data_IF_439826030312
#
_entry.id   IF_439826030312
#
_cell.length_a   1.000
_cell.length_b   1.000
_cell.length_c   1.000
_cell.angle_alpha   90.00
_cell.angle_beta   90.00
_cell.angle_gamma   90.00
#
_symmetry.space_group_name_H-M   'P 1'
#
loop_
_entity.id
_entity.type
_entity.pdbx_description
1 polymer ?
#
# COMPACT_ATOMS: atom_id res chain seq x y z
N UNK A 1 75.98 -49.58 -56.71
CA UNK A 1 75.36 -48.31 -56.26
C UNK A 1 74.26 -48.94 -56.01
N UNK A 2 73.90 -48.98 -54.45
CA UNK A 2 72.89 -49.45 -53.71
C UNK A 2 72.11 -47.91 -53.42
N UNK A 3 71.02 -48.07 -53.75
CA UNK A 3 69.87 -46.45 -53.50
C UNK A 3 69.51 -46.36 -52.12
N UNK A 4 69.86 -45.26 -51.54
CA UNK A 4 69.19 -44.89 -50.48
C UNK A 4 67.59 -44.69 -50.21
N UNK A 5 66.91 -45.04 -49.34
CA UNK A 5 65.64 -44.76 -49.06
C UNK A 5 64.83 -44.43 -47.58
N UNK A 6 65.19 -43.59 -47.28
CA UNK A 6 65.43 -42.86 -46.04
C UNK A 6 63.58 -42.42 -46.11
N UNK A 7 62.86 -43.37 -45.11
CA UNK A 7 61.50 -42.53 -44.98
C UNK A 7 60.26 -42.97 -43.74
N UNK A 8 61.01 -42.39 -42.81
CA UNK A 8 60.45 -42.62 -41.33
C UNK A 8 60.44 -40.81 -40.61
N UNK A 9 59.42 -39.87 -41.23
CA UNK A 9 59.71 -38.76 -40.49
C UNK A 9 57.78 -38.54 -41.09
N UNK A 10 57.42 -38.60 -41.09
CA UNK A 10 56.06 -38.21 -41.60
C UNK A 10 55.02 -37.89 -40.66
N UNK A 11 54.82 -39.57 -39.74
CA UNK A 11 54.20 -40.31 -39.18
C UNK A 11 53.57 -39.76 -38.17
N UNK A 12 54.92 -39.20 -36.88
CA UNK A 12 54.72 -39.16 -35.96
C UNK A 12 54.30 -37.26 -35.85
N UNK A 13 54.72 -36.63 -36.23
CA UNK A 13 54.45 -35.46 -36.75
C UNK A 13 52.13 -34.97 -36.42
N UNK A 14 51.83 -36.22 -37.17
CA UNK A 14 50.10 -36.29 -37.08
C UNK A 14 49.85 -37.07 -35.87
N UNK A 15 50.76 -38.06 -35.19
CA UNK A 15 49.86 -38.34 -33.98
C UNK A 15 50.19 -37.44 -33.52
N UNK A 16 51.14 -36.89 -32.87
CA UNK A 16 51.29 -35.92 -31.91
C UNK A 16 50.41 -34.55 -32.08
N UNK A 17 49.89 -34.87 -33.10
CA UNK A 17 48.45 -33.41 -33.36
C UNK A 17 47.37 -34.07 -32.75
N UNK A 18 47.30 -35.29 -33.31
CA UNK A 18 45.78 -35.85 -32.57
C UNK A 18 45.60 -35.98 -31.18
N UNK A 19 46.64 -36.73 -30.75
CA UNK A 19 46.68 -36.67 -29.27
C UNK A 19 46.56 -35.14 -28.57
N UNK A 20 47.58 -34.56 -28.74
CA UNK A 20 47.04 -33.22 -28.34
C UNK A 20 45.51 -32.83 -28.54
N UNK A 21 44.89 -32.64 -30.27
CA UNK A 21 43.54 -32.56 -30.19
C UNK A 21 42.39 -32.92 -29.24
N UNK A 22 43.00 -34.40 -28.95
CA UNK A 22 42.17 -35.23 -28.42
C UNK A 22 42.69 -34.67 -26.57
N UNK A 23 43.70 -34.42 -26.64
CA UNK A 23 43.78 -34.30 -24.82
C UNK A 23 42.90 -32.82 -24.41
N UNK A 24 42.60 -31.77 -25.58
CA UNK A 24 42.17 -30.26 -25.37
C UNK A 24 41.14 -30.46 -25.51
N UNK A 25 40.32 -31.81 -26.03
CA UNK A 25 39.08 -32.09 -26.34
C UNK A 25 38.22 -32.61 -25.05
N UNK A 26 38.73 -33.26 -23.79
CA UNK A 26 38.75 -33.86 -22.41
C UNK A 26 38.77 -32.77 -21.47
N UNK A 27 39.23 -31.38 -21.69
CA UNK A 27 38.81 -30.22 -20.98
C UNK A 27 37.83 -30.32 -20.82
N UNK A 28 36.99 -30.12 -19.70
CA UNK A 28 35.38 -30.11 -19.19
C UNK A 28 35.25 -28.36 -19.68
N UNK A 29 34.67 -27.49 -20.49
CA UNK A 29 33.76 -26.56 -20.50
C UNK A 29 33.55 -25.71 -19.15
N UNK A 30 34.16 -24.96 -18.75
CA UNK A 30 34.01 -24.60 -17.59
C UNK A 30 33.17 -23.27 -18.07
N UNK A 31 31.91 -24.06 -18.13
CA UNK A 31 30.59 -23.10 -18.10
C UNK A 31 30.49 -22.27 -16.80
N UNK A 32 31.18 -21.17 -17.05
CA UNK A 32 30.74 -19.78 -16.14
C UNK A 32 29.68 -19.76 -16.19
N UNK A 33 28.77 -20.05 -15.05
CA UNK A 33 27.35 -19.83 -14.53
C UNK A 33 27.17 -18.05 -14.97
N UNK A 34 26.68 -17.74 -15.86
CA UNK A 34 26.45 -16.38 -16.18
C UNK A 34 25.09 -16.21 -15.06
N UNK A 35 25.43 -15.43 -14.16
CA UNK A 35 24.56 -15.01 -13.40
C UNK A 35 23.27 -13.75 -13.93
N UNK A 36 22.54 -13.68 -14.02
CA UNK A 36 21.69 -12.31 -14.34
C UNK A 36 21.96 -11.63 -12.79
N UNK A 37 22.10 -9.92 -13.33
CA UNK A 37 22.18 -9.05 -12.42
C UNK A 37 21.06 -9.12 -11.63
N UNK A 38 21.40 -8.55 -10.20
CA UNK A 38 20.12 -9.11 -9.27
C UNK A 38 18.74 -7.96 -9.78
N UNK A 39 17.79 -7.76 -10.08
CA UNK A 39 16.90 -7.11 -10.39
C UNK A 39 15.20 -7.50 -9.75
N UNK A 40 14.27 -6.78 -9.65
CA UNK A 40 12.97 -6.72 -9.39
C UNK A 40 12.16 -6.19 -10.19
N UNK A 41 10.46 -6.52 -10.48
CA UNK A 41 9.75 -5.81 -10.68
C UNK A 41 8.65 -5.37 -9.89
N UNK A 42 8.17 -4.18 -9.73
CA UNK A 42 7.80 -3.87 -8.38
C UNK A 42 5.83 -3.41 -9.12
N UNK A 43 4.81 -3.67 -8.99
CA UNK A 43 3.42 -3.36 -9.21
C UNK A 43 2.39 -3.58 -8.27
N UNK A 44 1.55 -2.24 -8.00
CA UNK A 44 0.59 -2.18 -7.04
C UNK A 44 -0.94 -2.07 -7.71
N UNK A 45 -1.66 -2.40 -6.99
CA UNK A 45 -3.21 -2.46 -7.76
C UNK A 45 -4.08 -2.29 -6.50
N UNK A 46 -4.99 -1.33 -6.64
CA UNK A 46 -5.56 -0.75 -7.79
C UNK A 46 -4.15 0.19 -7.59
N UNK A 47 -4.20 1.00 -9.13
CA UNK A 47 -3.15 2.61 -9.36
C UNK A 47 -3.87 3.50 -9.28
N UNK A 48 -5.58 3.42 -9.01
CA UNK A 48 -5.77 4.87 -8.23
C UNK A 48 -7.19 4.18 -7.47
N UNK A 49 -7.81 4.39 -6.17
CA UNK A 49 -9.16 4.53 -6.00
C UNK A 49 -9.60 5.74 -5.25
N UNK A 50 -11.19 5.58 -5.19
CA UNK A 50 -11.61 6.36 -4.21
C UNK A 50 -11.64 5.98 -3.00
N UNK A 51 -11.30 6.68 -1.49
CA UNK A 51 -11.53 6.49 -0.28
C UNK A 51 -12.57 7.23 0.66
N UNK A 52 -13.37 7.17 1.10
CA UNK A 52 -14.04 8.12 1.98
C UNK A 52 -13.41 8.91 2.82
N UNK A 53 -13.49 10.32 3.25
CA UNK A 53 -12.75 10.41 4.54
C UNK A 53 -13.38 9.90 5.86
N UNK A 54 -12.07 9.75 6.39
CA UNK A 54 -12.18 8.54 7.89
C UNK A 54 -12.18 7.19 7.75
N UNK A 55 -11.84 6.62 6.31
CA UNK A 55 -11.71 5.08 6.08
C UNK A 55 -10.06 5.04 5.26
N UNK A 56 -9.76 3.79 5.25
CA UNK A 56 -8.49 3.17 4.65
C UNK A 56 -9.19 2.26 3.25
N UNK A 57 -8.22 2.93 2.05
CA UNK A 57 -8.34 2.05 1.06
C UNK A 57 -7.01 1.02 1.04
N UNK A 58 -7.02 -0.43 0.42
CA UNK A 58 -5.99 -0.81 0.65
C UNK A 58 -5.56 -1.24 -0.82
N UNK A 59 -4.19 -1.52 -0.95
CA UNK A 59 -3.44 -1.86 -2.00
C UNK A 59 -2.80 -2.90 -1.88
N UNK A 60 -3.28 -4.12 -2.79
CA UNK A 60 -1.82 -4.87 -3.21
C UNK A 60 -0.85 -4.46 -3.55
N UNK A 61 0.33 -4.68 -3.12
CA UNK A 61 2.16 -4.66 -3.60
C UNK A 61 2.53 -5.83 -3.64
N UNK A 62 2.81 -6.44 -5.13
CA UNK A 62 3.58 -6.82 -5.46
C UNK A 62 5.11 -6.98 -6.55
N UNK A 63 5.88 -8.10 -5.65
CA UNK A 63 7.12 -7.79 -6.01
C UNK A 63 7.58 -9.24 -6.57
N UNK A 64 8.40 -9.07 -8.01
CA UNK A 64 8.59 -9.93 -8.80
C UNK A 64 10.46 -9.79 -9.09
N UNK A 65 11.04 -11.03 -8.04
CA UNK A 65 12.46 -11.19 -8.79
C UNK A 65 12.97 -11.49 -9.67
N UNK A 66 13.05 -10.60 -10.58
CA UNK A 66 13.48 -11.21 -12.11
C UNK A 66 15.21 -11.41 -12.24
N UNK A 67 15.95 -11.31 -11.22
CA UNK A 67 17.43 -11.81 -11.56
C UNK A 67 17.42 -13.54 -11.02
N UNK A 68 18.68 -13.66 -11.15
CA UNK A 68 18.81 -14.78 -11.35
C UNK A 68 19.14 -15.82 -9.55
N UNK A 69 19.72 -14.77 -8.83
CA UNK A 69 19.64 -15.36 -7.20
C UNK A 69 18.41 -14.65 -6.60
N UNK A 70 18.36 -15.40 -5.46
CA UNK A 70 17.41 -15.13 -4.68
C UNK A 70 17.39 -14.04 -3.68
N UNK A 71 16.42 -13.36 -3.40
CA UNK A 71 16.98 -11.29 -3.10
C UNK A 71 16.38 -11.11 -1.53
N UNK A 72 16.39 -10.23 -0.35
CA UNK A 72 15.65 -9.77 0.05
C UNK A 72 15.47 -8.17 -0.16
N UNK A 73 14.18 -7.74 0.12
CA UNK A 73 13.89 -6.47 -0.01
C UNK A 73 13.46 -5.47 0.82
N UNK A 74 13.49 -4.70 0.63
CA UNK A 74 12.26 -3.67 1.86
C UNK A 74 11.87 -2.66 1.40
N UNK A 75 10.51 -2.60 2.00
CA UNK A 75 9.33 -1.55 0.86
C UNK A 75 9.20 -0.45 1.66
N UNK A 76 8.42 0.90 1.22
CA UNK A 76 8.72 2.09 1.90
C UNK A 76 7.48 2.74 0.83
N UNK A 77 6.87 3.40 1.80
CA UNK A 77 5.65 4.69 1.24
C UNK A 77 5.87 5.79 1.58
N UNK A 78 5.65 6.75 0.56
CA UNK A 78 5.79 8.31 1.11
C UNK A 78 4.55 8.52 -0.22
N UNK A 79 3.76 9.63 0.77
CA UNK A 79 2.98 10.54 -0.27
C UNK A 79 3.50 11.76 -0.71
N UNK A 80 3.48 12.33 -1.96
CA UNK A 80 3.79 13.48 -2.31
C UNK A 80 3.33 14.70 -1.46
N UNK A 81 5.25 15.52 -0.95
CA UNK A 81 4.86 16.52 -0.21
C UNK A 81 4.11 18.03 -1.15
N UNK A 82 3.30 17.54 -0.63
CA UNK A 82 2.19 18.91 -0.65
C UNK A 82 0.87 19.67 0.01
N UNK A 83 0.21 20.58 -0.07
CA UNK A 83 -0.92 20.58 0.65
C UNK A 83 -1.74 19.74 0.52
N UNK A 84 -2.34 18.95 -1.05
CA UNK A 84 -3.03 18.25 -1.60
C UNK A 84 -3.05 16.81 -0.93
N UNK A 85 -1.90 16.38 -0.07
CA UNK A 85 -1.49 15.13 0.81
C UNK A 85 -1.83 15.47 2.19
N UNK A 86 -2.09 16.79 2.56
CA UNK A 86 -2.14 17.04 4.06
C UNK A 86 -3.58 16.29 4.79
N UNK A 87 -3.54 15.21 5.67
CA UNK A 87 -4.15 14.12 5.30
C UNK A 87 -4.60 12.92 5.28
N UNK A 88 -3.53 12.70 4.45
CA UNK A 88 -3.45 11.27 4.10
C UNK A 88 -2.45 10.90 5.00
N UNK A 89 -2.17 9.13 5.11
CA UNK A 89 -1.65 9.05 5.56
C UNK A 89 -1.66 7.00 4.99
N UNK A 90 0.15 6.82 4.59
CA UNK A 90 0.65 5.69 4.42
C UNK A 90 1.00 4.49 4.93
N UNK A 91 0.78 3.43 5.01
CA UNK A 91 1.45 2.18 6.13
C UNK A 91 1.69 0.76 4.94
N UNK A 92 2.86 0.64 4.48
CA UNK A 92 3.23 -0.32 3.92
C UNK A 92 4.06 -1.76 4.57
N UNK A 93 3.34 -3.05 4.19
CA UNK A 93 3.77 -4.47 4.99
C UNK A 93 4.62 -4.88 4.49
N UNK A 94 5.44 -5.47 4.92
CA UNK A 94 7.28 -6.00 4.42
C UNK A 94 6.71 -7.35 4.01
N UNK A 95 7.95 -7.89 3.09
CA UNK A 95 7.85 -9.66 2.35
C UNK A 95 8.50 -9.58 3.40
N UNK A 96 8.27 -10.76 4.20
CA UNK A 96 9.40 -11.51 5.43
C UNK A 96 10.05 -12.68 4.44
N UNK A 97 11.48 -12.26 4.43
CA UNK A 97 12.39 -13.84 3.67
C UNK A 97 13.29 -12.77 2.68
N UNK A 98 13.35 -13.91 2.04
CA UNK A 98 14.20 -13.75 0.48
C UNK A 98 12.46 -14.08 -0.66
N UNK A 99 12.99 -13.63 -1.55
CA UNK A 99 12.64 -14.02 -2.83
C UNK A 99 12.77 -14.70 -3.95
N UNK A 100 13.29 -16.10 -4.01
CA UNK A 100 13.82 -16.63 -4.53
C UNK A 100 13.66 -16.02 -6.49
N UNK A 101 14.41 -16.69 -7.35
CA UNK A 101 14.76 -16.06 -8.25
C UNK A 101 13.12 -16.70 -9.27
N UNK A 102 12.78 -15.62 -10.08
CA UNK A 102 11.26 -15.83 -11.07
C UNK A 102 10.00 -15.67 -9.85
N UNK A 103 10.24 -15.87 -8.68
CA UNK A 103 9.03 -16.14 -7.52
C UNK A 103 8.14 -14.50 -7.88
N UNK A 104 7.53 -14.86 -7.39
CA UNK A 104 6.58 -13.25 -7.01
C UNK A 104 5.96 -13.28 -5.49
N UNK A 105 6.29 -12.28 -4.25
CA UNK A 105 5.69 -11.81 -3.53
C UNK A 105 5.04 -11.06 -3.42
N UNK A 106 3.69 -11.13 -2.20
CA UNK A 106 2.83 -10.20 -2.31
C UNK A 106 2.17 -9.37 -0.46
N UNK A 107 2.31 -8.17 -0.95
CA UNK A 107 2.12 -7.75 0.71
C UNK A 107 1.02 -6.35 0.64
N UNK A 108 0.46 -5.60 1.69
CA UNK A 108 -0.40 -4.91 1.65
C UNK A 108 -0.06 -3.59 1.98
N UNK A 109 -0.62 -2.23 1.44
CA UNK A 109 -0.33 -1.04 1.40
C UNK A 109 -2.04 -0.71 1.92
N UNK A 110 -2.33 -0.03 3.02
CA UNK A 110 -2.96 0.67 2.86
C UNK A 110 -3.18 2.58 3.08
N UNK A 111 -3.73 3.25 2.87
CA UNK A 111 -3.64 4.77 2.37
C UNK A 111 -5.39 4.76 2.97
N UNK A 112 -4.83 6.41 4.46
CA UNK A 112 -5.70 6.64 4.88
C UNK A 112 -6.18 7.81 4.53
N UNK A 113 -7.53 8.36 4.96
CA UNK A 113 -7.89 9.81 4.08
C UNK A 113 -8.58 10.24 5.78
N UNK A 114 -8.14 11.16 5.98
CA UNK A 114 -8.09 12.16 7.64
C UNK A 114 -9.77 12.74 6.97
N UNK A 115 -10.40 12.60 8.16
CA UNK A 115 -12.02 13.14 8.11
C UNK A 115 -12.38 14.82 8.18
N UNK A 116 -11.06 15.15 7.44
CA UNK A 116 -11.48 16.88 7.40
C UNK A 116 -10.72 17.33 5.59
N UNK A 117 -10.57 15.71 4.85
CA UNK A 117 -10.12 16.15 3.44
C UNK A 117 -11.42 16.62 2.95
N UNK A 118 -11.01 16.98 2.32
CA UNK A 118 -12.67 17.99 1.08
C UNK A 118 -12.08 16.56 -0.09
N UNK A 119 -13.36 16.45 -0.38
CA UNK A 119 -13.58 15.91 -1.44
C UNK A 119 -13.24 15.84 -2.83
N UNK A 120 -13.31 15.48 -3.49
CA UNK A 120 -11.97 14.94 -4.79
C UNK A 120 -10.44 15.52 -4.82
N UNK A 121 -10.25 15.60 -3.37
CA UNK A 121 -8.97 16.08 -3.36
C UNK A 121 -7.59 14.56 -3.60
N UNK A 122 -6.85 14.98 -4.32
CA UNK A 122 -6.32 13.98 -4.73
C UNK A 122 -4.52 13.83 -3.90
N UNK A 123 -4.57 12.64 -3.88
CA UNK A 123 -2.99 12.35 -2.92
C UNK A 123 -2.07 11.55 -3.52
N UNK A 124 -1.12 11.28 -4.61
CA UNK A 124 -0.58 10.51 -4.86
C UNK A 124 0.54 9.99 -3.53
N UNK A 125 0.56 8.91 -3.57
CA UNK A 125 1.57 7.64 -2.81
C UNK A 125 2.82 6.60 -3.45
N UNK A 126 3.85 7.10 -3.23
CA UNK A 126 4.92 6.04 -3.69
C UNK A 126 5.83 5.50 -3.22
N UNK A 127 5.15 3.96 -3.73
CA UNK A 127 6.10 3.03 -3.30
C UNK A 127 7.14 2.63 -3.74
N UNK A 128 8.24 2.10 -2.64
CA UNK A 128 9.81 2.22 -2.94
C UNK A 128 10.05 0.86 -2.66
N UNK A 129 10.56 0.00 -3.45
CA UNK A 129 10.98 -1.46 -3.07
C UNK A 129 13.09 -1.15 -3.72
N UNK A 130 13.33 -1.39 -2.55
CA UNK A 130 15.06 -1.90 -2.50
C UNK A 130 15.12 -3.19 -2.38
N UNK A 131 16.27 -3.46 -3.12
CA UNK A 131 17.04 -4.81 -2.82
C UNK A 131 17.71 -4.60 -1.35
N UNK A 132 18.02 -5.49 -0.52
CA UNK A 132 19.10 -5.17 0.51
C UNK A 132 20.03 -6.08 0.80
N UNK A 133 19.69 -7.50 0.09
CA UNK A 133 20.89 -9.11 -0.16
C UNK A 133 20.88 -9.46 -1.51
N UNK A 134 20.92 -10.51 -1.61
CA UNK A 134 21.46 -11.23 -2.55
C UNK A 134 22.46 -12.52 -2.22
N UNK A 135 21.32 -13.61 -2.11
CA UNK A 135 21.95 -14.65 -1.06
C UNK A 135 22.37 -15.53 -2.40
N UNK A 136 23.72 -15.58 -1.54
CA UNK A 136 25.00 -16.66 -2.25
C UNK A 136 25.68 -15.62 -2.93
N UNK A 137 25.59 -14.95 -2.97
CA UNK A 137 26.89 -13.38 -3.93
C UNK A 137 26.49 -12.02 -2.82
N UNK A 138 27.60 -12.16 -1.68
CA UNK A 138 27.87 -10.78 -0.88
C UNK A 138 28.45 -9.78 -0.99
N UNK A 139 28.69 -10.12 -2.47
CA UNK A 139 29.51 -8.94 -3.33
C UNK A 139 28.32 -8.58 -4.81
N UNK A 140 27.28 -8.95 -4.84
CA UNK A 140 26.79 -8.54 -6.02
C UNK A 140 26.46 -6.67 -5.65
N UNK A 141 26.28 -5.96 -6.72
CA UNK A 141 26.36 -5.07 -6.92
C UNK A 141 24.89 -4.70 -6.90
N UNK A 142 24.09 -3.84 -6.40
CA UNK A 142 22.73 -3.56 -5.85
C UNK A 142 22.13 -2.75 -6.46
N UNK A 143 21.01 -2.83 -7.27
CA UNK A 143 20.40 -2.10 -8.40
C UNK A 143 19.81 -0.87 -7.84
N UNK A 144 19.25 0.07 -8.37
CA UNK A 144 19.16 1.14 -7.94
C UNK A 144 17.17 0.77 -7.17
N UNK A 145 16.77 1.62 -6.59
CA UNK A 145 14.88 0.71 -6.05
C UNK A 145 14.36 1.21 -7.37
N UNK A 146 13.11 0.07 -7.21
CA UNK A 146 11.73 -0.01 -8.15
C UNK A 146 10.63 0.87 -7.73
N UNK A 147 10.43 1.68 -8.30
CA UNK A 147 9.17 2.91 -7.78
C UNK A 147 7.64 2.49 -8.26
N UNK A 148 6.87 3.03 -7.71
CA UNK A 148 5.28 3.05 -8.70
C UNK A 148 4.32 3.79 -7.70
N UNK A 149 4.16 4.90 -8.39
CA UNK A 149 2.64 5.64 -7.72
C UNK A 149 1.07 5.21 -7.97
N UNK A 150 0.58 5.52 -7.17
CA UNK A 150 -0.90 5.06 -6.80
C UNK A 150 -1.52 6.49 -6.52
N UNK A 151 -2.44 6.61 -6.94
CA UNK A 151 -3.88 7.87 -6.50
C UNK A 151 -4.47 7.51 -5.39
N UNK A 152 -4.73 7.90 -4.22
CA UNK A 152 -5.69 8.08 -3.50
C UNK A 152 -6.87 9.49 -3.83
N UNK A 153 -7.86 9.16 -3.88
CA UNK A 153 -8.68 10.48 -4.38
C UNK A 153 -10.23 10.27 -2.64
N UNK A 154 -10.09 11.14 -2.27
CA UNK A 154 -10.67 11.59 -1.44
C UNK A 154 -12.46 11.45 -1.46
N UNK A 155 -13.39 10.47 -1.38
CA UNK A 155 -15.11 10.74 -1.49
C UNK A 155 -15.61 11.95 -1.20
N UNK A 156 -16.96 11.55 -1.62
CA UNK A 156 -17.62 12.87 -0.86
C UNK A 156 -17.98 12.80 0.43
N UNK A 157 -17.48 11.32 1.24
CA UNK A 157 -18.24 11.13 2.52
C UNK A 157 -19.17 10.76 2.66
N UNK A 158 -20.18 10.54 1.51
CA UNK A 158 -21.28 9.21 1.66
C UNK A 158 -21.22 8.30 2.20
N UNK A 159 -20.28 7.57 1.89
CA UNK A 159 -20.12 6.22 3.22
C UNK A 159 -19.20 6.39 4.20
N UNK A 160 -18.59 7.65 4.72
CA UNK A 160 -18.28 7.89 6.20
C UNK A 160 -18.83 8.66 7.17
N UNK A 161 -19.17 7.61 8.33
CA UNK A 161 -19.61 8.26 9.57
C UNK A 161 -20.72 8.83 9.34
N UNK A 162 -21.33 8.12 9.34
CA UNK A 162 -23.39 8.75 9.84
C UNK A 162 -23.49 9.66 10.98
N UNK A 163 -23.52 10.64 10.88
CA UNK A 163 -24.10 11.46 12.11
C UNK A 163 -25.39 11.76 12.13
N UNK A 164 -25.50 11.07 13.40
CA UNK A 164 -27.04 11.14 13.63
C UNK A 164 -27.52 11.65 15.07
N UNK A 165 -28.59 12.63 14.91
CA UNK A 165 -28.66 13.18 16.10
C UNK A 165 -30.52 12.86 16.19
N UNK A 166 -30.87 12.27 17.20
CA UNK A 166 -32.52 12.11 17.68
C UNK A 166 -32.38 13.07 18.88
N UNK A 167 -33.44 14.05 19.07
CA UNK A 167 -33.99 14.26 20.12
C UNK A 167 -35.49 14.00 20.40
N UNK A 168 -35.69 13.55 21.65
CA UNK A 168 -37.32 13.40 22.38
C UNK A 168 -37.21 13.65 23.74
N UNK A 169 -38.61 13.73 23.87
CA UNK A 169 -39.16 14.39 25.56
C UNK A 169 -38.85 13.19 25.92
N UNK A 170 -38.82 13.49 27.29
CA UNK A 170 -39.22 12.50 28.72
C UNK A 170 -38.64 11.18 28.62
N UNK A 171 -37.49 11.15 28.07
CA UNK A 171 -36.98 9.70 27.51
C UNK A 171 -38.12 8.74 26.88
N UNK A 172 -38.84 9.13 26.03
CA UNK A 172 -39.72 7.79 24.96
C UNK A 172 -39.37 8.43 23.50
N UNK A 173 -38.76 7.73 23.21
CA UNK A 173 -38.22 7.61 21.78
C UNK A 173 -39.52 7.92 20.57
N UNK A 174 -39.23 8.76 19.76
CA UNK A 174 -40.20 9.34 18.58
C UNK A 174 -41.49 10.53 19.17
N UNK A 175 -41.16 11.00 20.66
CA UNK A 175 -42.08 12.05 21.25
C UNK A 175 -40.83 13.45 21.11
N UNK A 176 -41.18 14.11 19.64
CA UNK A 176 -40.73 14.98 19.12
C UNK A 176 -41.55 16.48 19.33
N UNK A 177 -42.47 16.38 19.98
CA UNK A 177 -42.69 17.48 20.72
C UNK A 177 -43.69 17.33 22.23
N UNK A 178 -43.76 18.07 22.61
CA UNK A 178 -44.43 18.16 24.35
C UNK A 178 -44.47 19.73 24.47
N UNK A 179 -45.75 19.59 25.33
CA UNK A 179 -47.05 21.09 25.47
C UNK A 179 -47.03 20.94 27.21
N UNK A 180 -46.29 21.83 27.95
CA UNK A 180 -46.93 22.09 29.24
C UNK A 180 -47.74 22.91 29.52
N UNK A 181 -48.78 22.63 30.52
CA UNK A 181 -49.65 23.52 30.75
C UNK A 181 -48.88 24.26 31.93
N UNK A 182 -48.93 25.63 32.23
CA UNK A 182 -48.62 26.05 33.42
C UNK A 182 -49.95 26.36 34.53
N UNK A 183 -49.79 25.41 35.57
CA UNK A 183 -50.81 25.90 36.65
C UNK A 183 -51.16 26.62 37.82
N UNK A 184 -49.63 27.34 37.45
CA UNK A 184 -49.55 28.63 38.85
C UNK A 184 -48.93 28.04 39.79
N UNK A 185 -48.50 27.12 40.45
CA UNK A 185 -48.18 26.48 41.36
C UNK A 185 -46.36 26.46 41.71
N UNK A 186 -46.15 26.49 40.51
CA UNK A 186 -44.22 26.31 40.19
C UNK A 186 -43.75 28.00 39.47
N UNK A 187 -42.87 28.35 39.78
CA UNK A 187 -42.38 29.69 39.04
C UNK A 187 -41.58 29.08 37.97
N UNK A 188 -41.69 27.85 37.55
CA UNK A 188 -40.81 27.07 36.14
C UNK A 188 -41.69 26.58 35.49
N UNK A 189 -40.99 26.33 34.18
CA UNK A 189 -41.71 25.20 33.60
C UNK A 189 -40.21 24.07 33.20
N UNK A 190 -40.50 23.27 33.19
CA UNK A 190 -39.33 22.16 33.16
C UNK A 190 -39.49 20.97 31.75
N UNK A 191 -38.37 21.19 30.87
CA UNK A 191 -38.47 20.47 29.86
C UNK A 191 -37.71 19.31 30.23
N UNK A 192 -37.77 17.96 29.87
CA UNK A 192 -36.47 17.04 29.79
C UNK A 192 -36.21 16.50 28.33
N UNK A 193 -35.00 17.04 27.88
CA UNK A 193 -35.02 16.47 26.33
C UNK A 193 -33.88 15.69 26.67
N UNK A 194 -34.14 14.13 25.58
CA UNK A 194 -33.13 13.67 25.77
C UNK A 194 -32.23 13.63 24.18
N UNK A 195 -31.07 13.55 24.33
CA UNK A 195 -30.61 13.34 23.07
C UNK A 195 -29.66 12.34 22.84
N UNK A 196 -29.88 11.29 21.77
CA UNK A 196 -29.42 10.55 21.72
C UNK A 196 -28.63 10.19 20.51
N UNK A 197 -27.29 9.99 20.13
CA UNK A 197 -26.28 10.04 19.25
C UNK A 197 -26.83 8.14 18.24
N UNK A 198 -27.30 8.80 17.31
CA UNK A 198 -27.63 7.64 16.41
C UNK A 198 -26.47 7.58 15.42
N UNK A 199 -25.68 8.36 15.46
CA UNK A 199 -24.37 8.35 13.94
C UNK A 199 -23.78 7.13 14.57
N UNK A 200 -22.33 6.63 13.42
CA UNK A 200 -21.70 5.70 14.04
C UNK A 200 -20.58 6.14 14.81
N UNK A 201 -19.99 7.33 14.79
CA UNK A 201 -19.43 8.06 15.73
C UNK A 201 -19.65 8.28 16.55
N UNK A 202 -19.15 8.48 17.79
CA UNK A 202 -18.98 8.60 19.42
C UNK A 202 -19.02 10.56 18.67
N UNK A 203 -19.87 10.99 18.83
CA UNK A 203 -19.73 12.76 18.59
C UNK A 203 -19.88 13.04 19.87
N UNK A 204 -18.66 13.58 20.38
CA UNK A 204 -17.95 14.18 22.18
C UNK A 204 -19.51 15.51 21.57
N UNK A 205 -20.02 16.42 20.67
CA UNK A 205 -20.39 17.73 21.28
C UNK A 205 -21.52 17.92 20.35
N UNK A 206 -22.73 17.63 21.02
CA UNK A 206 -23.74 18.21 20.08
C UNK A 206 -24.46 19.71 20.66
N UNK A 207 -24.48 20.55 19.48
CA UNK A 207 -25.01 21.40 19.91
C UNK A 207 -26.26 22.00 19.64
N UNK A 208 -26.96 22.36 20.59
CA UNK A 208 -28.24 22.62 20.82
C UNK A 208 -28.54 24.19 20.72
N UNK A 209 -29.48 24.66 19.93
CA UNK A 209 -30.07 25.75 19.92
C UNK A 209 -31.70 25.98 20.69
N UNK A 210 -31.65 26.79 21.79
CA UNK A 210 -32.85 27.12 21.87
C UNK A 210 -33.62 28.09 20.90
N UNK A 211 -34.56 28.30 20.28
CA UNK A 211 -35.32 29.36 19.57
C UNK A 211 -36.97 29.55 20.46
N UNK A 212 -36.94 30.52 21.09
CA UNK A 212 -38.35 30.77 20.87
C UNK A 212 -39.28 31.77 20.31
N UNK A 213 -40.43 30.75 19.84
CA UNK A 213 -40.89 31.48 18.93
C UNK A 213 -42.30 32.39 19.67
N UNK A 214 -42.17 33.55 19.34
CA UNK A 214 -42.66 34.56 19.82
C UNK A 214 -44.04 34.55 18.94
N UNK A 215 -44.35 33.40 18.54
CA UNK A 215 -46.11 33.98 17.70
C UNK A 215 -47.00 34.25 18.96
N UNK A 216 -48.07 34.94 19.00
CA UNK A 216 -48.77 35.80 19.59
C UNK A 216 -49.48 35.26 20.57
N UNK A 217 -49.14 33.84 20.79
CA UNK A 217 -50.31 32.96 21.61
C UNK A 217 -49.83 32.99 23.10
N UNK A 218 -48.89 33.30 23.75
CA UNK A 218 -48.71 33.37 24.87
C UNK A 218 -48.97 34.99 25.15
N UNK A 219 -50.18 35.41 24.65
CA UNK A 219 -50.93 36.35 25.65
C UNK A 219 -51.60 36.25 26.18
N UNK A 220 -51.51 36.69 27.97
CA UNK A 220 -52.84 36.72 28.56
C UNK A 220 -52.03 37.81 29.78
#
# INVERSE_FOLDING_TARGET
MVNRGETVSRSNRAAFFLVSLMLVSMLPMIATPVSAAPSINLYVTPNSQTVNPGDSGEYTVRVTNTGSDPVTVNLQSSNEPGEDCNGFTSAIGQIPGQIDAGQTEETTMNVTVGQTVEADTACDTTVTATITAVIGAPAAEIPEPSTQTVTTTAGDGAGGALWGVDLYFDGVKDRNQKTLTYTGSSSEIRYEITVENTGQQNSTTVNLTLVERDDSGCGN
#
